data_IF_781154781077
#
_entry.id   IF_781154781077
#
_cell.length_a   1.000
_cell.length_b   1.000
_cell.length_c   1.000
_cell.angle_alpha   90.00
_cell.angle_beta   90.00
_cell.angle_gamma   90.00
#
_symmetry.space_group_name_H-M   'P 1'
#
loop_
_entity.id
_entity.type
_entity.pdbx_description
1 polymer ?
#
# COMPACT_ATOMS: atom_id res chain seq x y z
N UNK A 1 -12.29 -32.22 27.58
CA UNK A 1 -12.37 -30.92 27.55
C UNK A 1 -12.65 -30.34 25.87
N UNK A 2 -13.47 -29.41 26.00
CA UNK A 2 -13.88 -29.01 24.84
C UNK A 2 -14.07 -27.19 25.19
N UNK A 3 -13.41 -26.38 24.42
CA UNK A 3 -13.17 -25.10 24.40
C UNK A 3 -14.58 -24.33 23.48
N UNK A 4 -15.32 -24.00 24.32
CA UNK A 4 -16.88 -23.38 23.39
C UNK A 4 -15.83 -22.34 22.45
N UNK A 5 -16.38 -22.41 21.23
CA UNK A 5 -15.69 -21.35 20.28
C UNK A 5 -16.87 -19.84 20.37
N UNK A 6 -15.62 -18.95 20.61
CA UNK A 6 -16.59 -17.48 20.87
C UNK A 6 -17.50 -17.47 19.18
N UNK A 7 -18.46 -16.78 19.41
CA UNK A 7 -19.10 -16.35 18.71
C UNK A 7 -18.86 -15.08 17.66
N UNK A 8 -18.30 -15.53 16.41
CA UNK A 8 -17.78 -14.61 15.48
C UNK A 8 -18.91 -13.89 14.99
N UNK A 9 -18.97 -12.30 15.67
CA UNK A 9 -19.85 -11.36 15.27
C UNK A 9 -19.06 -10.07 15.46
N UNK A 10 -18.71 -9.82 14.25
CA UNK A 10 -18.31 -8.20 13.75
C UNK A 10 -18.93 -8.50 11.90
N UNK A 11 -19.79 -8.83 11.79
CA UNK A 11 -19.91 -8.40 10.12
C UNK A 11 -19.79 -7.24 9.75
N UNK A 12 -18.56 -6.81 9.32
CA UNK A 12 -18.88 -5.40 8.08
C UNK A 12 -19.74 -5.74 7.16
N UNK A 13 -20.84 -4.69 7.49
CA UNK A 13 -21.16 -4.82 6.25
C UNK A 13 -20.54 -4.10 5.15
N UNK A 14 -19.69 -4.52 4.29
CA UNK A 14 -19.24 -4.10 3.02
C UNK A 14 -20.28 -4.61 2.15
N UNK A 15 -21.05 -3.40 1.74
CA UNK A 15 -21.74 -4.17 0.61
C UNK A 15 -20.97 -4.67 -0.58
N UNK A 16 -20.97 -5.68 -1.16
CA UNK A 16 -20.26 -6.23 -2.09
C UNK A 16 -20.41 -4.87 -3.45
N UNK A 17 -19.07 -4.36 -3.50
CA UNK A 17 -19.06 -3.53 -4.40
C UNK A 17 -20.19 -4.14 -5.54
N UNK A 18 -20.83 -2.84 -5.96
CA UNK A 18 -22.68 -3.18 -6.98
C UNK A 18 -21.05 -2.73 -8.01
N UNK A 19 -21.33 -4.22 -9.01
CA UNK A 19 -20.91 -4.23 -10.45
C UNK A 19 -21.28 -3.26 -11.42
N UNK A 20 -20.72 -2.14 -11.19
CA UNK A 20 -20.62 -1.03 -11.94
C UNK A 20 -20.92 -1.52 -13.44
N UNK A 21 -21.76 -1.50 -14.52
CA UNK A 21 -22.15 -1.78 -15.70
C UNK A 21 -21.74 -0.55 -17.17
N UNK A 22 -19.94 -0.40 -16.72
CA UNK A 22 -19.40 -0.11 -18.24
C UNK A 22 -19.20 -0.79 -18.93
N UNK A 23 -18.94 -0.28 -20.56
CA UNK A 23 -18.56 -1.48 -21.53
C UNK A 23 -17.15 -1.55 -21.74
N UNK A 24 -16.72 -1.74 -20.57
CA UNK A 24 -15.38 -2.74 -20.56
C UNK A 24 -15.57 -3.89 -19.99
N UNK A 25 -16.95 -4.14 -19.93
CA UNK A 25 -17.09 -6.10 -19.19
C UNK A 25 -17.07 -7.06 -20.98
N UNK A 26 -17.71 -6.02 -21.64
CA UNK A 26 -17.88 -6.76 -22.88
C UNK A 26 -16.36 -7.49 -23.65
N UNK A 27 -15.71 -7.34 -22.70
CA UNK A 27 -14.06 -7.38 -23.96
C UNK A 27 -13.45 -8.32 -22.23
N UNK A 28 -13.58 -9.37 -22.18
CA UNK A 28 -13.03 -10.59 -21.06
C UNK A 28 -11.76 -10.89 -20.80
N UNK A 29 -10.65 -10.32 -22.23
CA UNK A 29 -8.76 -9.88 -22.15
C UNK A 29 -8.99 -8.50 -21.25
N UNK A 30 -9.46 -7.89 -21.53
CA UNK A 30 -9.33 -6.02 -20.72
C UNK A 30 -9.28 -6.64 -19.39
N UNK A 31 -10.34 -7.12 -19.15
CA UNK A 31 -11.02 -7.36 -17.72
C UNK A 31 -10.12 -8.11 -17.07
N UNK A 32 -9.47 -8.98 -17.51
CA UNK A 32 -8.61 -9.75 -17.12
C UNK A 32 -7.24 -9.61 -17.08
N UNK A 33 -6.61 -8.31 -17.76
CA UNK A 33 -5.37 -7.52 -17.49
C UNK A 33 -5.43 -7.14 -16.63
N UNK A 34 -6.54 -6.06 -16.41
CA UNK A 34 -7.02 -5.60 -15.15
C UNK A 34 -6.94 -5.68 -13.73
N UNK A 35 -7.24 -7.19 -13.88
CA UNK A 35 -7.21 -7.95 -12.78
C UNK A 35 -5.95 -8.34 -12.43
N UNK A 36 -5.47 -8.88 -13.74
CA UNK A 36 -3.87 -8.90 -13.00
C UNK A 36 -2.53 -7.80 -13.00
N UNK A 37 -2.89 -6.96 -13.56
CA UNK A 37 -1.98 -5.60 -13.02
C UNK A 37 -2.30 -4.96 -11.92
N UNK A 38 -3.46 -5.13 -11.49
CA UNK A 38 -3.95 -4.50 -10.35
C UNK A 38 -3.07 -5.82 -9.05
N UNK A 39 -2.93 -7.08 -9.08
CA UNK A 39 -2.52 -7.98 -8.24
C UNK A 39 -1.56 -7.55 -8.31
N UNK A 40 -0.35 -7.48 -9.32
CA UNK A 40 0.77 -7.18 -9.20
C UNK A 40 1.10 -5.96 -8.96
N UNK A 41 0.59 -4.51 -9.10
CA UNK A 41 0.53 -3.68 -8.77
C UNK A 41 0.89 -4.04 -6.86
N UNK A 42 -0.41 -4.51 -6.01
CA UNK A 42 -0.71 -4.59 -5.05
C UNK A 42 0.87 -5.34 -4.23
N UNK A 43 1.21 -6.73 -4.94
CA UNK A 43 2.63 -7.14 -4.74
C UNK A 43 3.76 -6.58 -4.57
N UNK A 44 3.34 -5.63 -5.57
CA UNK A 44 5.03 -4.27 -6.06
C UNK A 44 4.76 -3.84 -4.39
N UNK A 45 3.36 -3.18 -3.95
CA UNK A 45 3.40 -2.29 -3.01
C UNK A 45 3.82 -3.06 -1.73
N UNK A 46 3.26 -4.57 -1.42
CA UNK A 46 3.79 -5.03 -0.25
C UNK A 46 4.96 -5.23 -0.29
N UNK A 47 5.80 -4.98 -1.22
CA UNK A 47 7.58 -5.48 -1.52
C UNK A 47 8.12 -4.17 -0.77
N UNK A 48 7.69 -3.47 -1.73
CA UNK A 48 7.92 -1.63 -1.47
C UNK A 48 8.22 -1.32 0.13
N UNK A 49 7.11 -1.77 0.69
CA UNK A 49 6.52 -1.11 2.35
C UNK A 49 7.35 -2.42 3.12
N UNK A 50 7.91 -3.90 2.48
CA UNK A 50 8.22 -4.76 3.44
C UNK A 50 10.01 -4.17 3.57
N UNK A 51 10.53 -3.90 2.20
CA UNK A 51 12.16 -2.98 1.61
C UNK A 51 12.04 -2.18 2.69
N UNK A 52 11.03 -0.91 2.81
CA UNK A 52 11.26 0.72 3.56
C UNK A 52 11.41 0.17 4.84
N UNK A 53 10.41 -0.76 5.87
CA UNK A 53 10.16 -1.56 6.90
C UNK A 53 11.80 -1.80 7.64
N UNK A 54 12.84 -3.08 7.22
CA UNK A 54 13.24 -3.42 7.13
C UNK A 54 14.43 -2.37 7.25
N UNK A 55 14.51 -1.86 5.99
CA UNK A 55 16.07 -0.49 5.62
C UNK A 55 15.87 0.29 7.03
N UNK A 56 14.41 1.14 7.54
CA UNK A 56 14.41 1.68 8.36
C UNK A 56 15.02 1.22 9.91
N UNK A 57 14.55 -0.31 10.13
CA UNK A 57 15.05 -0.92 11.08
C UNK A 57 16.39 -0.97 11.19
N UNK A 58 17.19 -1.82 9.92
CA UNK A 58 18.43 -1.90 10.09
C UNK A 58 19.48 -0.68 10.00
N UNK A 59 18.77 0.68 9.56
CA UNK A 59 19.66 1.65 9.95
C UNK A 59 19.05 2.20 11.41
N UNK A 60 18.53 1.90 12.11
CA UNK A 60 18.36 2.51 13.38
C UNK A 60 17.44 3.70 13.25
N UNK A 61 16.76 3.69 12.60
CA UNK A 61 16.13 5.27 11.82
C UNK A 61 14.94 5.38 12.88
N UNK A 62 13.94 4.18 12.83
CA UNK A 62 12.86 4.37 13.64
C UNK A 62 12.61 2.78 14.39
N UNK A 63 12.49 2.96 15.96
CA UNK A 63 11.70 1.76 16.66
C UNK A 63 10.63 0.90 15.88
N UNK A 64 10.69 -0.34 16.85
CA UNK A 64 9.30 -1.15 16.31
C UNK A 64 7.81 -0.25 16.33
N UNK A 65 7.99 0.24 17.27
CA UNK A 65 6.78 0.98 17.58
C UNK A 65 6.43 1.70 16.65
N UNK A 66 7.51 2.95 16.19
CA UNK A 66 7.59 3.87 15.08
C UNK A 66 7.01 3.19 13.54
N UNK A 67 7.98 1.96 13.31
CA UNK A 67 7.69 1.18 12.07
C UNK A 67 6.63 0.64 11.63
N UNK A 68 5.63 -0.06 13.02
CA UNK A 68 4.43 -0.54 12.96
C UNK A 68 3.40 0.73 12.40
N UNK A 69 3.31 2.24 13.35
CA UNK A 69 2.66 3.44 12.63
C UNK A 69 2.90 3.59 11.47
N UNK A 70 4.23 3.86 10.98
CA UNK A 70 4.73 3.68 9.31
C UNK A 70 3.28 2.94 8.48
N UNK A 71 3.47 1.90 8.64
CA UNK A 71 2.68 0.65 8.18
C UNK A 71 1.61 1.29 8.42
N UNK A 72 0.42 1.48 9.60
CA UNK A 72 -0.60 2.16 9.48
C UNK A 72 -1.07 3.41 8.38
N UNK A 73 0.13 4.28 8.48
CA UNK A 73 -0.48 5.36 8.12
C UNK A 73 -0.12 5.01 6.40
N UNK A 74 0.19 4.14 6.14
CA UNK A 74 0.84 3.91 4.46
C UNK A 74 -0.77 3.12 4.43
N UNK A 75 -1.32 2.26 5.02
CA UNK A 75 -2.45 1.43 4.97
C UNK A 75 -3.53 2.36 5.22
N UNK A 76 -3.65 3.37 5.68
CA UNK A 76 -4.83 4.35 5.90
C UNK A 76 -4.82 5.45 4.61
N UNK A 77 -3.67 5.44 3.86
CA UNK A 77 -3.67 6.61 3.09
C UNK A 77 -3.59 5.68 1.35
N UNK A 78 -3.59 4.34 1.42
CA UNK A 78 -4.12 3.41 -0.06
C UNK A 78 -5.52 3.09 0.45
N UNK A 79 -6.35 2.70 1.61
CA UNK A 79 -7.38 2.86 1.74
C UNK A 79 -8.59 4.31 1.39
N UNK A 80 -8.24 5.92 1.87
CA UNK A 80 -8.47 6.75 1.51
C UNK A 80 -8.46 7.33 0.45
N UNK A 81 -7.69 6.65 -0.52
CA UNK A 81 -7.42 7.02 -1.87
C UNK A 81 -8.00 5.38 -2.77
N UNK A 82 -8.83 4.65 -2.26
CA UNK A 82 -9.43 3.77 -2.70
C UNK A 82 -8.26 2.68 -3.72
N UNK A 83 -7.36 2.32 -3.00
CA UNK A 83 -5.97 1.36 -3.36
C UNK A 83 -5.08 1.98 -4.49
N UNK A 84 -5.60 3.34 -5.06
CA UNK A 84 -4.08 3.92 -5.15
C UNK A 84 -2.89 4.62 -4.04
N UNK A 85 -2.27 4.30 -4.61
CA UNK A 85 -0.86 4.45 -4.01
C UNK A 85 -0.26 5.68 -4.49
N UNK A 86 -0.07 6.95 -4.02
CA UNK A 86 0.10 8.02 -3.74
C UNK A 86 2.21 8.20 -2.53
N UNK A 87 2.59 8.60 -3.56
CA UNK A 87 3.83 8.78 -3.07
C UNK A 87 4.00 10.08 -1.80
N UNK A 88 3.38 10.81 -3.02
CA UNK A 88 3.46 12.19 -2.67
C UNK A 88 2.35 12.53 -0.83
N UNK A 89 1.51 11.78 -1.10
CA UNK A 89 0.70 12.00 -0.15
C UNK A 89 1.09 11.01 1.12
N UNK A 90 1.84 10.26 1.01
CA UNK A 90 2.66 9.03 1.90
C UNK A 90 3.72 10.30 2.59
N UNK A 91 4.46 10.63 1.38
CA UNK A 91 5.34 11.62 2.70
C UNK A 91 4.99 12.75 2.92
N UNK A 92 3.90 13.19 2.70
CA UNK A 92 3.57 14.31 3.63
C UNK A 92 2.45 14.43 4.57
N UNK A 93 2.10 13.44 4.56
CA UNK A 93 1.55 12.63 6.18
C UNK A 93 2.71 12.32 7.09
N UNK A 94 3.89 11.71 6.49
CA UNK A 94 5.00 11.69 7.13
C UNK A 94 5.54 12.85 7.88
N UNK A 95 5.86 13.64 7.45
CA UNK A 95 6.43 14.97 7.42
C UNK A 95 5.63 15.96 8.69
N UNK A 96 4.16 15.92 8.22
CA UNK A 96 3.21 16.25 9.27
C UNK A 96 2.27 15.80 10.32
N UNK A 97 3.06 14.55 10.72
CA UNK A 97 3.15 13.81 11.99
C UNK A 97 4.50 14.15 12.50
N UNK A 98 5.27 15.06 12.20
CA UNK A 98 6.55 15.00 12.73
C UNK A 98 7.27 14.28 13.17
N UNK A 99 7.28 12.51 12.50
CA UNK A 99 8.12 11.99 12.50
C UNK A 99 9.71 12.22 11.63
N UNK A 100 9.87 13.23 11.74
CA UNK A 100 11.01 13.74 10.81
C UNK A 100 11.82 14.53 12.35
N UNK A 101 12.78 13.73 12.89
CA UNK A 101 14.16 14.01 12.73
C UNK A 101 14.20 14.54 11.14
N UNK A 102 14.69 15.76 10.96
CA UNK A 102 15.05 15.99 9.68
C UNK A 102 15.85 14.85 9.06
N UNK A 103 16.92 13.78 8.84
CA UNK A 103 17.18 12.92 8.96
C UNK A 103 16.16 11.30 8.30
N UNK A 104 15.49 11.41 9.15
CA UNK A 104 14.27 10.34 8.68
C UNK A 104 13.31 10.22 7.52
N UNK A 105 12.58 11.42 6.98
CA UNK A 105 12.17 11.70 6.18
C UNK A 105 13.14 11.42 4.88
N UNK A 106 14.01 12.23 4.85
CA UNK A 106 14.96 12.42 3.89
C UNK A 106 15.57 11.13 3.51
N UNK A 107 15.93 10.22 4.54
CA UNK A 107 16.61 8.33 4.40
C UNK A 107 15.19 7.72 3.79
N UNK A 108 14.39 8.14 4.02
CA UNK A 108 13.12 7.51 3.43
C UNK A 108 12.70 7.60 2.14
N UNK A 109 13.14 8.74 1.77
CA UNK A 109 13.19 9.16 0.30
C UNK A 109 14.21 9.04 -0.44
N UNK A 110 15.32 8.73 -0.02
CA UNK A 110 16.47 8.08 -0.85
C UNK A 110 16.39 6.10 -0.94
N UNK A 111 15.82 5.80 0.30
CA UNK A 111 15.48 4.44 0.51
C UNK A 111 14.57 4.30 -1.00
N UNK A 112 13.45 5.55 -0.87
CA UNK A 112 12.56 5.13 -1.55
C UNK A 112 12.71 5.10 -3.26
N UNK A 113 14.10 6.07 -3.59
CA UNK A 113 14.74 6.43 -4.90
C UNK A 113 15.40 5.13 -5.21
N UNK A 114 16.18 4.65 -3.97
CA UNK A 114 17.48 2.99 -4.43
C UNK A 114 16.18 1.91 -4.39
N UNK A 115 15.27 1.95 -4.18
CA UNK A 115 14.60 0.81 -3.99
C UNK A 115 14.07 0.83 -5.91
N UNK A 116 13.25 1.84 -6.43
CA UNK A 116 12.70 2.61 -7.49
C UNK A 116 13.63 1.82 -8.45
N UNK A 117 14.96 2.26 -8.27
CA UNK A 117 16.35 1.88 -9.58
C UNK A 117 16.32 0.70 -9.12
N UNK A 118 16.18 0.34 -8.39
CA UNK A 118 17.29 -1.45 -8.03
C UNK A 118 16.19 -2.46 -8.03
N UNK A 119 14.44 -2.55 -8.00
CA UNK A 119 13.83 -3.39 -8.04
C UNK A 119 12.88 -3.16 -9.19
N UNK A 120 12.91 -4.09 -10.05
CA UNK A 120 11.97 -4.70 -11.00
C UNK A 120 10.39 -3.94 -10.54
N UNK A 121 10.19 -4.10 -9.86
CA UNK A 121 8.77 -3.98 -9.30
C UNK A 121 8.39 -2.42 -9.02
N UNK A 122 9.40 -1.98 -9.17
CA UNK A 122 9.01 -0.58 -8.78
C UNK A 122 7.89 0.24 -10.20
N UNK A 123 8.56 -0.48 -11.30
CA UNK A 123 7.83 -0.07 -12.38
C UNK A 123 6.14 -0.14 -12.21
N UNK A 124 5.42 -1.36 -11.51
CA UNK A 124 4.28 -1.77 -11.17
C UNK A 124 3.86 -1.04 -9.76
N UNK A 125 4.27 0.38 -9.26
CA UNK A 125 3.81 0.67 -8.18
C UNK A 125 2.87 1.98 -8.58
N UNK A 126 3.47 2.84 -9.95
CA UNK A 126 2.99 3.73 -10.20
C UNK A 126 1.96 3.55 -10.98
N UNK A 127 0.77 2.18 -10.64
CA UNK A 127 -0.31 2.09 -12.03
C UNK A 127 -1.13 2.92 -11.51
N UNK A 128 -1.63 3.25 -12.72
CA UNK A 128 -3.07 4.15 -12.78
C UNK A 128 -4.02 3.20 -13.43
N UNK A 129 -5.34 3.00 -13.03
CA UNK A 129 -6.58 2.79 -13.36
C UNK A 129 -6.81 4.13 -14.44
N UNK A 130 -6.11 3.84 -15.83
CA UNK A 130 -6.71 4.98 -16.97
C UNK A 130 -8.16 4.49 -17.28
N UNK A 131 -9.35 5.25 -16.52
CA UNK A 131 -10.57 5.06 -16.59
C UNK A 131 -11.00 4.52 -18.34
N UNK A 132 -11.98 3.49 -18.33
CA UNK A 132 -13.11 4.02 -19.33
C UNK A 132 -14.21 4.45 -19.12
#
# INVERSE_FOLDING_TARGET
MIFPELPFKEVWKTSAPTLRTRRCRSDKEYARTKALSFLDHRDSLKSYVRYLFRTTQQEQLLTDEEAVQLRKIFWKLDRKHKNYFSSDDFMWELNKNNWGKPNVTLSIHQFTEDWQKNDPKAKLILWYLTDC
#
